data_IF_311865963198
#
_entry.id   IF_311865963198
#
_cell.length_a   1.000
_cell.length_b   1.000
_cell.length_c   1.000
_cell.angle_alpha   90.00
_cell.angle_beta   90.00
_cell.angle_gamma   90.00
#
_symmetry.space_group_name_H-M   'P 1'
#
loop_
_entity.id
_entity.type
_entity.pdbx_description
1 polymer ?
#
# COMPACT_ATOMS: atom_id res chain seq x y z
N UNK A 1 15.53 -9.48 -48.19
CA UNK A 1 14.86 -9.71 -46.88
C UNK A 1 14.23 -9.12 -46.72
N UNK A 2 13.05 -8.04 -47.00
CA UNK A 2 11.62 -9.16 -47.14
C UNK A 2 10.90 -9.36 -45.99
N UNK A 3 10.32 -8.57 -44.83
CA UNK A 3 9.15 -8.52 -44.95
C UNK A 3 8.14 -7.67 -43.99
N UNK A 4 7.20 -7.19 -44.85
CA UNK A 4 6.35 -6.08 -44.04
C UNK A 4 5.32 -6.87 -44.56
N UNK A 5 4.81 -7.10 -43.89
CA UNK A 5 2.71 -7.24 -43.25
C UNK A 5 2.68 -7.30 -41.81
N UNK A 6 1.47 -7.12 -42.04
CA UNK A 6 0.36 -6.17 -42.08
C UNK A 6 -0.39 -5.77 -40.74
N UNK A 7 -1.16 -5.00 -40.82
CA UNK A 7 -2.31 -4.48 -39.89
C UNK A 7 -3.70 -5.48 -39.11
N UNK A 8 -3.43 -5.28 -37.60
CA UNK A 8 -5.25 -5.97 -37.50
C UNK A 8 -5.34 -4.68 -36.19
N UNK A 9 -5.43 -3.52 -36.61
CA UNK A 9 -6.48 -2.62 -35.40
C UNK A 9 -8.35 -3.41 -35.74
N UNK A 10 -8.54 -4.01 -34.63
CA UNK A 10 -10.19 -4.06 -34.47
C UNK A 10 -10.78 -2.82 -34.27
N UNK A 11 -11.40 -2.82 -35.03
CA UNK A 11 -12.13 -1.98 -35.17
C UNK A 11 -13.77 -2.73 -34.34
N UNK A 12 -13.84 -3.04 -33.18
CA UNK A 12 -14.67 -3.34 -32.32
C UNK A 12 -16.03 -2.20 -32.09
N UNK A 13 -17.02 -2.21 -33.12
CA UNK A 13 -18.17 -1.26 -32.97
C UNK A 13 -18.53 -0.54 -31.38
N UNK A 14 -19.00 0.59 -31.54
CA UNK A 14 -19.14 1.77 -30.89
C UNK A 14 -20.14 2.00 -31.35
N UNK A 15 -21.48 1.21 -31.12
CA UNK A 15 -22.94 2.05 -31.39
C UNK A 15 -23.63 1.85 -30.04
N UNK A 16 -23.99 3.23 -30.24
CA UNK A 16 -24.87 3.50 -29.10
C UNK A 16 -25.49 3.56 -27.40
N UNK A 17 -24.68 4.34 -26.66
CA UNK A 17 -25.81 4.86 -26.14
C UNK A 17 -25.18 6.24 -25.44
N UNK A 18 -25.93 7.34 -26.47
CA UNK A 18 -26.04 8.96 -26.76
C UNK A 18 -26.65 9.46 -25.55
N UNK A 19 -26.30 10.76 -25.14
CA UNK A 19 -27.52 11.78 -24.54
C UNK A 19 -27.87 11.72 -22.97
N UNK A 20 -26.76 12.18 -22.26
CA UNK A 20 -27.23 13.27 -21.53
C UNK A 20 -26.24 13.72 -20.50
N UNK A 21 -25.83 14.94 -20.07
CA UNK A 21 -26.14 16.40 -20.67
C UNK A 21 -24.61 17.10 -20.09
N UNK A 22 -23.68 17.91 -21.25
CA UNK A 22 -23.31 18.87 -20.42
C UNK A 22 -23.26 19.65 -19.35
N UNK A 23 -23.05 20.03 -18.53
CA UNK A 23 -22.97 21.69 -17.99
C UNK A 23 -21.63 21.37 -16.88
N UNK A 24 -20.69 21.96 -17.66
CA UNK A 24 -19.51 22.75 -17.00
C UNK A 24 -20.35 24.07 -16.19
N UNK A 25 -19.77 23.96 -14.85
CA UNK A 25 -19.95 25.07 -13.69
C UNK A 25 -18.87 24.99 -12.51
N UNK A 26 -18.09 25.10 -12.97
CA UNK A 26 -16.25 25.04 -12.11
C UNK A 26 -17.02 26.28 -11.26
N UNK A 27 -17.15 26.64 -9.92
CA UNK A 27 -18.13 27.46 -8.90
C UNK A 27 -17.23 27.54 -8.22
N UNK A 28 -15.57 28.52 -7.76
CA UNK A 28 -14.97 28.97 -6.59
C UNK A 28 -15.93 29.53 -5.74
N UNK A 29 -16.04 29.01 -4.73
CA UNK A 29 -16.59 29.97 -3.78
C UNK A 29 -15.40 29.79 -2.23
N UNK A 30 -14.76 30.71 -2.26
CA UNK A 30 -13.77 31.04 -0.98
C UNK A 30 -14.64 31.54 -0.26
N UNK A 31 -14.68 30.32 1.16
CA UNK A 31 -15.61 30.81 2.31
C UNK A 31 -14.22 31.06 3.38
N UNK A 32 -13.75 32.17 3.79
CA UNK A 32 -13.06 32.29 5.85
C UNK A 32 -14.19 31.53 6.23
N UNK A 33 -13.47 30.69 6.87
CA UNK A 33 -14.02 30.57 7.97
C UNK A 33 -13.00 29.97 9.22
N UNK A 34 -13.11 30.56 10.29
CA UNK A 34 -12.37 30.83 11.62
C UNK A 34 -11.80 29.52 12.47
N UNK A 35 -10.87 29.34 12.23
CA UNK A 35 -9.89 27.90 13.50
C UNK A 35 -10.90 28.18 14.19
N UNK A 36 -11.77 27.70 15.03
CA UNK A 36 -12.36 27.00 16.60
C UNK A 36 -11.66 25.83 16.60
N UNK A 37 -10.74 25.48 16.93
CA UNK A 37 -9.92 24.19 17.88
C UNK A 37 -11.38 23.53 18.74
N UNK A 38 -11.99 22.67 18.77
CA UNK A 38 -12.94 21.99 18.92
C UNK A 38 -12.18 20.54 19.02
N UNK A 39 -11.57 19.61 20.05
CA UNK A 39 -11.56 18.55 20.23
C UNK A 39 -13.12 17.24 20.37
N UNK A 40 -13.46 16.71 19.57
CA UNK A 40 -14.35 16.28 19.19
C UNK A 40 -13.66 14.55 19.23
N UNK A 41 -13.55 13.74 20.25
CA UNK A 41 -13.90 12.80 20.06
C UNK A 41 -14.95 12.04 19.34
N UNK A 42 -14.94 11.30 18.24
CA UNK A 42 -15.60 11.00 17.54
C UNK A 42 -15.26 9.06 17.33
N UNK A 43 -16.03 8.31 18.57
CA UNK A 43 -16.18 7.09 18.14
C UNK A 43 -17.40 7.29 17.13
N UNK A 44 -16.79 6.93 16.27
CA UNK A 44 -17.59 6.51 14.92
C UNK A 44 -18.02 5.10 14.67
N UNK A 45 -19.15 4.93 15.62
CA UNK A 45 -19.85 3.50 15.63
C UNK A 45 -20.18 3.86 13.62
N UNK A 46 -19.74 3.05 13.11
CA UNK A 46 -20.23 2.14 11.58
C UNK A 46 -21.63 1.96 11.90
N UNK A 47 -22.71 2.11 11.48
CA UNK A 47 -23.49 1.11 11.72
C UNK A 47 -23.42 -0.25 9.93
N UNK A 48 -22.86 -1.54 10.69
CA UNK A 48 -22.94 -2.56 10.25
C UNK A 48 -24.47 -2.74 9.79
N UNK A 49 -24.98 -2.29 8.67
CA UNK A 49 -26.17 -3.05 8.09
C UNK A 49 -26.07 -4.32 7.89
N UNK A 50 -26.05 -5.42 8.87
CA UNK A 50 -25.80 -6.67 8.70
C UNK A 50 -27.27 -6.83 8.08
N UNK A 51 -28.06 -6.53 6.81
CA UNK A 51 -28.93 -7.64 6.27
C UNK A 51 -29.69 -8.33 6.96
N UNK A 52 -30.34 -8.78 8.27
CA UNK A 52 -31.14 -9.72 8.92
C UNK A 52 -31.71 -10.29 7.58
N UNK A 53 -31.31 -11.12 6.92
CA UNK A 53 -32.51 -12.25 6.27
C UNK A 53 -31.63 -13.35 5.99
N UNK A 54 -31.36 -14.40 7.38
CA UNK A 54 -31.60 -15.77 7.46
C UNK A 54 -31.88 -15.88 8.41
N UNK A 55 -33.12 -16.56 8.67
CA UNK A 55 -33.96 -17.23 9.51
C UNK A 55 -33.39 -18.54 9.24
N UNK A 56 -32.74 -18.86 10.49
CA UNK A 56 -32.25 -21.13 10.70
C UNK A 56 -33.79 -21.72 10.09
N UNK A 57 -33.63 -22.45 8.98
CA UNK A 57 -34.65 -23.44 9.17
C UNK A 57 -34.18 -24.13 10.42
N UNK A 58 -35.57 -24.73 11.18
CA UNK A 58 -35.84 -25.25 12.03
C UNK A 58 -36.11 -26.22 11.19
N UNK A 59 -35.20 -27.85 11.86
CA UNK A 59 -35.51 -29.01 11.12
C UNK A 59 -35.06 -29.70 12.37
N UNK A 60 -36.03 -30.74 12.69
CA UNK A 60 -35.99 -31.84 13.30
C UNK A 60 -36.30 -31.38 14.90
N UNK A 61 -37.78 -31.50 14.96
CA UNK A 61 -38.14 -32.03 16.15
C UNK A 61 -37.70 -33.62 16.28
N UNK A 62 -37.04 -33.81 17.49
CA UNK A 62 -36.54 -35.42 17.89
C UNK A 62 -37.94 -35.68 18.27
N UNK A 63 -38.29 -36.97 17.47
CA UNK A 63 -39.25 -37.92 17.88
C UNK A 63 -38.56 -39.03 18.85
N UNK A 64 -38.55 -38.55 19.98
CA UNK A 64 -38.23 -39.73 20.68
C UNK A 64 -39.58 -40.78 20.71
N UNK A 65 -40.05 -41.56 19.78
CA UNK A 65 -40.03 -43.05 20.05
C UNK A 65 -39.97 -43.97 20.83
N UNK A 66 -39.96 -43.76 22.11
CA UNK A 66 -39.79 -44.97 22.58
C UNK A 66 -39.66 -46.31 22.37
N UNK A 67 -39.53 -47.01 21.78
CA UNK A 67 -39.67 -48.38 21.51
C UNK A 67 -39.99 -49.11 22.64
N UNK A 68 -41.37 -49.30 23.37
CA UNK A 68 -41.25 -49.70 24.62
C UNK A 68 -41.43 -51.38 24.12
N UNK A 69 -40.40 -52.51 24.00
CA UNK A 69 -40.15 -53.80 24.58
C UNK A 69 -41.28 -54.73 24.51
N UNK A 70 -42.32 -55.15 24.27
CA UNK A 70 -43.54 -55.50 25.00
C UNK A 70 -42.86 -56.83 24.02
N UNK A 71 -42.12 -57.55 25.09
CA UNK A 71 -41.68 -58.63 24.66
C UNK A 71 -42.49 -59.21 25.77
N UNK A 72 -44.24 -59.96 25.81
CA UNK A 72 -44.92 -60.85 26.30
C UNK A 72 -44.55 -62.47 25.91
N UNK A 73 -43.30 -62.68 26.36
CA UNK A 73 -43.82 -63.73 26.42
C UNK A 73 -44.71 -64.99 26.67
N UNK A 74 -45.43 -65.42 25.45
CA UNK A 74 -46.11 -66.19 25.75
C UNK A 74 -45.73 -67.96 26.71
N UNK A 75 -45.63 -67.71 27.59
CA UNK A 75 -45.71 -68.53 28.63
C UNK A 75 -47.05 -69.72 28.39
N UNK A 76 -46.46 -70.48 27.62
CA UNK A 76 -47.64 -71.86 27.30
C UNK A 76 -47.54 -72.67 28.66
N UNK A 77 -48.79 -71.78 29.75
CA UNK A 77 -49.01 -72.94 30.65
C UNK A 77 -49.77 -74.14 30.40
N UNK A 78 -49.36 -74.88 29.97
CA UNK A 78 -49.88 -76.33 29.61
C UNK A 78 -50.24 -76.94 31.12
N UNK A 79 -51.31 -76.37 31.65
CA UNK A 79 -52.09 -77.14 32.62
C UNK A 79 -52.12 -78.43 32.45
N UNK A 80 -51.26 -79.14 32.83
CA UNK A 80 -51.52 -80.76 33.15
C UNK A 80 -52.83 -81.30 33.95
N UNK A 81 -54.29 -81.28 33.42
CA UNK A 81 -55.49 -81.30 33.80
C UNK A 81 -55.31 -82.84 33.58
N UNK A 82 -54.39 -83.98 34.89
CA UNK A 82 -54.90 -85.05 35.08
C UNK A 82 -56.18 -85.65 35.86
N UNK A 83 -57.25 -85.55 34.98
CA UNK A 83 -58.64 -86.29 35.02
C UNK A 83 -58.19 -87.30 34.66
N UNK A 84 -58.49 -88.75 35.28
CA UNK A 84 -58.80 -89.84 35.21
C UNK A 84 -60.35 -90.01 34.47
N UNK A 85 -59.71 -90.25 32.95
CA UNK A 85 -60.99 -91.20 32.60
C UNK A 85 -60.74 -92.81 32.51
N UNK A 86 -61.57 -93.21 33.59
CA UNK A 86 -61.47 -94.58 33.82
C UNK A 86 -62.43 -95.12 32.33
N UNK A 87 -61.98 -96.08 32.21
CA UNK A 87 -62.62 -96.60 30.51
C UNK A 87 -63.62 -97.51 30.85
N UNK A 88 -64.95 -97.15 30.48
CA UNK A 88 -65.71 -98.13 30.42
C UNK A 88 -67.06 -96.84 29.91
N UNK A 89 -67.14 -97.69 28.19
CA UNK A 89 -68.57 -97.53 27.85
C UNK A 89 -68.26 -97.95 26.10
N UNK A 90 -68.84 -98.95 25.59
CA UNK A 90 -69.07 -100.12 24.49
C UNK A 90 -69.68 -98.64 23.30
N UNK A 91 -69.05 -98.02 22.60
CA UNK A 91 -69.29 -96.61 21.52
C UNK A 91 -70.17 -97.53 20.45
N UNK A 92 -71.21 -97.03 20.41
CA UNK A 92 -72.15 -97.34 19.25
C UNK A 92 -71.47 -97.02 17.99
N UNK A 93 -71.39 -97.75 16.65
CA UNK A 93 -71.26 -97.48 15.50
C UNK A 93 -71.04 -96.27 15.13
N UNK A 94 -72.10 -95.28 15.14
CA UNK A 94 -72.10 -93.90 14.52
C UNK A 94 -71.46 -92.84 15.69
N UNK A 95 -70.71 -93.13 16.98
CA UNK A 95 -69.66 -92.82 17.58
C UNK A 95 -68.62 -93.10 16.67
N UNK A 96 -67.73 -93.77 17.00
CA UNK A 96 -67.07 -94.37 15.78
C UNK A 96 -66.73 -93.70 14.80
N UNK A 97 -67.64 -93.50 13.91
CA UNK A 97 -67.75 -92.35 12.66
C UNK A 97 -67.28 -91.49 12.79
N UNK A 98 -68.24 -90.81 13.56
CA UNK A 98 -68.48 -89.25 14.52
C UNK A 98 -67.10 -88.52 14.80
N UNK A 99 -66.06 -89.77 15.51
CA UNK A 99 -64.55 -89.43 15.96
C UNK A 99 -63.93 -89.65 14.56
N UNK A 100 -64.00 -90.23 13.95
CA UNK A 100 -63.30 -90.42 12.66
C UNK A 100 -63.45 -89.36 11.90
N UNK A 101 -64.41 -88.65 11.30
CA UNK A 101 -64.69 -87.41 11.32
C UNK A 101 -64.15 -86.30 11.78
N UNK A 102 -64.53 -86.68 13.31
CA UNK A 102 -63.25 -85.31 13.62
C UNK A 102 -62.05 -85.35 13.85
N UNK A 103 -62.07 -86.71 13.69
CA UNK A 103 -60.21 -86.36 13.75
C UNK A 103 -59.36 -86.31 12.33
N UNK A 104 -60.20 -86.60 10.96
CA UNK A 104 -60.25 -85.98 10.55
C UNK A 104 -59.82 -84.53 10.00
N UNK A 105 -61.17 -83.50 10.47
CA UNK A 105 -61.43 -82.23 10.10
C UNK A 105 -60.09 -81.36 11.54
N UNK A 106 -59.71 -82.14 12.46
CA UNK A 106 -58.81 -81.86 13.29
C UNK A 106 -57.64 -81.91 12.91
N UNK A 107 -57.18 -83.13 11.89
CA UNK A 107 -55.87 -83.24 10.76
C UNK A 107 -55.89 -82.18 10.07
N UNK A 108 -56.77 -81.42 9.01
CA UNK A 108 -57.31 -80.64 8.24
C UNK A 108 -56.80 -78.79 8.96
N UNK A 109 -57.23 -78.90 9.92
CA UNK A 109 -57.32 -77.37 11.05
C UNK A 109 -55.76 -77.60 11.57
N UNK A 110 -55.35 -78.79 11.87
CA UNK A 110 -53.52 -78.53 11.93
C UNK A 110 -52.85 -77.72 10.83
N UNK A 111 -53.42 -78.76 9.61
CA UNK A 111 -52.29 -78.51 8.43
C UNK A 111 -52.92 -77.11 7.97
N UNK A 112 -53.76 -76.49 8.08
CA UNK A 112 -54.05 -74.70 7.61
C UNK A 112 -53.42 -74.00 8.66
N UNK A 113 -53.66 -74.68 10.04
CA UNK A 113 -52.80 -74.02 10.96
C UNK A 113 -51.12 -74.10 11.01
N UNK A 114 -50.69 -74.99 10.71
CA UNK A 114 -49.15 -75.14 10.44
C UNK A 114 -48.70 -74.41 9.01
N UNK A 115 -49.72 -74.37 8.30
CA UNK A 115 -49.45 -73.35 6.64
C UNK A 115 -49.38 -71.93 7.23
N UNK A 116 -50.50 -71.52 8.04
CA UNK A 116 -50.43 -70.05 8.39
C UNK A 116 -49.19 -69.74 9.02
N UNK A 117 -49.04 -70.30 10.08
CA UNK A 117 -47.91 -70.70 10.93
C UNK A 117 -46.42 -70.31 10.24
N UNK A 118 -46.28 -71.04 9.08
CA UNK A 118 -45.01 -71.04 8.31
C UNK A 118 -45.22 -69.49 7.23
N UNK A 119 -46.26 -69.21 6.92
CA UNK A 119 -46.55 -68.18 5.98
C UNK A 119 -45.96 -67.11 7.08
N UNK A 120 -46.67 -66.88 8.23
CA UNK A 120 -46.13 -65.55 8.82
C UNK A 120 -45.00 -65.67 9.72
N UNK A 121 -44.32 -66.99 9.91
CA UNK A 121 -42.67 -66.70 9.87
C UNK A 121 -42.00 -66.33 8.71
N UNK A 122 -42.82 -66.62 7.46
CA UNK A 122 -42.06 -65.79 5.95
C UNK A 122 -42.18 -64.27 6.00
N UNK A 123 -43.20 -63.91 6.50
CA UNK A 123 -43.75 -62.51 6.29
C UNK A 123 -43.10 -62.07 7.24
N UNK A 124 -42.57 -62.32 8.85
CA UNK A 124 -41.93 -61.51 10.07
C UNK A 124 -40.42 -61.33 9.25
N UNK A 125 -40.40 -62.77 8.76
CA UNK A 125 -38.59 -62.40 8.27
C UNK A 125 -37.90 -61.42 7.08
N UNK A 126 -39.35 -61.68 6.31
CA UNK A 126 -39.30 -60.31 5.19
C UNK A 126 -39.63 -58.79 5.93
N UNK A 127 -40.44 -58.80 6.81
CA UNK A 127 -40.69 -57.76 7.60
C UNK A 127 -39.28 -56.67 8.14
N UNK A 128 -38.25 -57.99 8.99
CA UNK A 128 -37.27 -57.93 9.47
C UNK A 128 -36.10 -57.69 8.06
N UNK A 129 -36.22 -57.87 7.34
CA UNK A 129 -35.28 -57.73 6.22
C UNK A 129 -35.42 -55.88 5.86
N UNK A 130 -36.93 -56.40 5.50
CA UNK A 130 -37.31 -54.33 4.71
C UNK A 130 -36.47 -53.56 6.39
N UNK A 131 -36.76 -53.61 7.37
CA UNK A 131 -36.44 -53.09 8.88
C UNK A 131 -35.02 -52.49 8.27
N UNK A 132 -34.39 -53.51 7.80
CA UNK A 132 -32.64 -53.37 8.09
C UNK A 132 -32.26 -52.62 6.60
N UNK A 133 -33.37 -52.98 5.71
CA UNK A 133 -32.57 -52.24 4.30
C UNK A 133 -33.40 -50.56 4.79
N UNK A 134 -33.57 -50.30 4.89
CA UNK A 134 -35.02 -49.23 5.31
C UNK A 134 -33.91 -48.63 6.07
N UNK A 135 -33.31 -48.91 7.03
CA UNK A 135 -32.16 -48.88 8.07
C UNK A 135 -30.63 -48.11 7.14
N UNK A 136 -30.33 -49.14 6.42
CA UNK A 136 -29.57 -48.85 5.48
C UNK A 136 -29.72 -47.66 4.63
N UNK A 137 -30.58 -47.56 4.62
CA UNK A 137 -31.46 -46.38 3.34
C UNK A 137 -30.81 -45.08 4.17
N UNK A 138 -31.45 -44.71 5.48
CA UNK A 138 -31.57 -44.33 6.06
C UNK A 138 -29.95 -43.59 6.53
N UNK A 139 -29.03 -44.21 6.94
CA UNK A 139 -28.09 -44.14 7.19
C UNK A 139 -27.17 -43.35 6.40
N UNK A 140 -27.53 -44.15 4.87
CA UNK A 140 -26.69 -43.15 3.95
C UNK A 140 -27.08 -42.24 3.53
N UNK A 141 -28.53 -41.89 3.46
CA UNK A 141 -28.72 -40.79 3.28
C UNK A 141 -28.59 -39.39 4.23
N UNK A 142 -28.40 -39.68 5.49
CA UNK A 142 -28.04 -38.69 6.44
C UNK A 142 -26.34 -38.73 6.53
N UNK A 143 -25.47 -39.83 5.96
CA UNK A 143 -24.28 -39.67 5.19
C UNK A 143 -24.14 -38.31 4.28
N UNK A 144 -24.87 -38.85 3.39
CA UNK A 144 -24.66 -38.09 2.21
C UNK A 144 -24.79 -36.41 2.25
N UNK A 145 -26.12 -36.21 3.07
CA UNK A 145 -26.49 -35.18 3.49
C UNK A 145 -25.61 -34.25 4.70
N UNK A 146 -24.59 -34.84 5.26
CA UNK A 146 -23.41 -34.21 5.99
C UNK A 146 -22.10 -34.32 5.13
N UNK A 147 -22.15 -34.92 4.31
CA UNK A 147 -20.97 -34.92 3.15
C UNK A 147 -21.44 -33.48 2.48
N UNK A 148 -22.78 -33.42 1.90
CA UNK A 148 -23.00 -32.27 1.40
C UNK A 148 -22.77 -30.92 2.11
N UNK A 149 -23.25 -30.79 3.27
CA UNK A 149 -23.05 -30.14 4.58
C UNK A 149 -21.93 -29.49 4.77
N UNK A 150 -21.05 -30.88 4.63
CA UNK A 150 -19.28 -30.04 4.81
C UNK A 150 -18.70 -29.78 3.33
N UNK A 151 -19.13 -29.70 2.78
CA UNK A 151 -18.88 -29.20 1.11
C UNK A 151 -19.17 -27.90 1.54
N UNK A 152 -20.38 -27.53 1.72
CA UNK A 152 -21.34 -25.95 1.69
C UNK A 152 -20.16 -25.22 2.27
N UNK A 153 -19.57 -26.08 3.72
CA UNK A 153 -19.40 -25.29 4.87
C UNK A 153 -17.53 -24.59 4.51
N UNK A 154 -16.77 -26.07 3.72
CA UNK A 154 -15.55 -25.50 2.87
C UNK A 154 -16.00 -24.67 1.97
N UNK A 155 -16.84 -24.16 1.12
CA UNK A 155 -16.67 -23.01 -0.05
C UNK A 155 -17.14 -21.94 0.79
N UNK A 156 -17.87 -21.93 1.83
CA UNK A 156 -18.62 -21.00 2.24
C UNK A 156 -16.83 -20.35 3.58
N UNK A 157 -16.15 -21.20 4.27
CA UNK A 157 -14.98 -20.67 4.51
C UNK A 157 -14.05 -20.36 3.72
N UNK A 158 -13.72 -20.57 2.50
CA UNK A 158 -13.00 -19.96 1.50
C UNK A 158 -13.68 -18.41 0.89
N UNK A 159 -15.55 -18.54 0.32
CA UNK A 159 -15.61 -17.21 0.25
C UNK A 159 -15.62 -16.22 1.13
N UNK A 160 -15.22 -16.46 2.49
CA UNK A 160 -15.19 -15.81 3.45
C UNK A 160 -13.71 -15.16 3.57
N UNK A 161 -12.90 -16.10 3.43
CA UNK A 161 -11.30 -15.50 3.68
C UNK A 161 -11.29 -15.02 2.44
N UNK A 162 -11.77 -14.95 1.21
CA UNK A 162 -11.26 -14.06 -0.20
C UNK A 162 -12.26 -12.48 0.53
N UNK A 163 -12.87 -12.72 0.74
CA UNK A 163 -13.63 -11.50 0.79
C UNK A 163 -12.68 -10.27 2.29
N UNK A 164 -12.82 -11.31 3.05
CA UNK A 164 -11.56 -10.65 4.23
C UNK A 164 -10.14 -10.76 3.65
N UNK A 165 -9.61 -10.91 2.96
CA UNK A 165 -8.22 -10.44 2.14
C UNK A 165 -8.86 -9.14 1.02
N UNK A 166 -9.98 -9.52 0.23
CA UNK A 166 -9.76 -8.37 -0.64
C UNK A 166 -10.15 -6.96 0.13
N UNK A 167 -11.11 -7.04 1.32
CA UNK A 167 -11.27 -5.86 2.02
C UNK A 167 -10.11 -5.44 2.88
N UNK A 168 -8.97 -6.48 2.96
CA UNK A 168 -7.72 -6.14 3.69
C UNK A 168 -6.95 -5.43 3.03
N UNK A 169 -7.17 -5.46 1.62
CA UNK A 169 -5.94 -5.07 0.38
C UNK A 169 -6.90 -3.44 0.03
N UNK A 170 -8.45 -3.77 -0.11
CA UNK A 170 -8.68 -2.30 -0.39
C UNK A 170 -8.57 -1.33 0.90
N UNK A 171 -8.37 -1.50 1.93
CA UNK A 171 -8.33 -0.49 3.05
C UNK A 171 -6.74 -0.21 3.20
N UNK A 172 -5.27 -0.77 2.79
CA UNK A 172 -4.17 -0.39 2.46
C UNK A 172 -4.58 0.34 1.44
N UNK A 173 -5.40 -0.03 0.17
CA UNK A 173 -4.66 0.72 -0.74
C UNK A 173 -5.36 1.77 -0.84
N UNK A 174 -6.55 2.32 0.18
CA UNK A 174 -7.07 3.42 0.53
C UNK A 174 -6.05 4.52 1.60
N UNK A 175 -6.04 3.66 2.50
CA UNK A 175 -5.00 4.70 3.27
C UNK A 175 -3.76 4.97 2.80
N UNK A 176 -3.06 4.05 1.77
CA UNK A 176 -2.04 4.61 0.87
C UNK A 176 -2.30 6.19 0.13
N UNK A 177 -3.79 5.85 -0.99
CA UNK A 177 -4.27 6.73 -1.13
C UNK A 177 -4.04 7.98 -0.39
N UNK A 178 -4.32 8.09 0.57
CA UNK A 178 -4.65 8.91 1.53
C UNK A 178 -4.06 9.83 2.02
N UNK A 179 -2.59 8.87 2.24
CA UNK A 179 -1.51 9.77 2.59
C UNK A 179 -0.34 10.25 1.55
N UNK A 180 -0.75 9.69 0.50
CA UNK A 180 -0.03 10.31 -0.95
C UNK A 180 -0.74 11.73 -0.63
N UNK A 181 -2.21 11.82 -0.83
CA UNK A 181 -2.98 13.02 -0.78
C UNK A 181 -2.81 13.99 0.21
N UNK A 182 -2.23 13.69 1.16
CA UNK A 182 -1.94 14.37 2.02
C UNK A 182 -0.61 15.18 1.79
N UNK A 183 0.31 13.96 1.50
CA UNK A 183 2.02 14.87 1.48
C UNK A 183 1.85 15.07 0.41
N UNK A 184 0.85 15.39 -1.28
CA UNK A 184 0.73 15.98 -2.28
C UNK A 184 0.31 17.43 -1.46
N UNK A 185 -0.57 17.31 -0.22
CA UNK A 185 -1.62 18.62 -0.04
C UNK A 185 -0.03 19.78 1.06
N UNK A 186 0.21 18.95 1.43
CA UNK A 186 1.39 19.47 2.64
C UNK A 186 2.65 19.94 1.97
N UNK A 187 3.00 19.63 0.63
CA UNK A 187 4.06 19.43 -0.13
C UNK A 187 3.80 21.38 -1.03
N UNK A 188 2.20 21.48 -1.44
CA UNK A 188 1.79 22.20 -2.07
C UNK A 188 1.80 23.39 -0.95
N UNK A 189 1.34 23.23 0.22
CA UNK A 189 1.33 24.20 1.18
C UNK A 189 2.77 24.63 1.35
N UNK A 190 3.42 24.18 1.59
CA UNK A 190 4.70 24.45 1.66
C UNK A 190 5.08 25.31 0.76
N UNK A 191 5.11 24.79 -0.84
CA UNK A 191 5.26 25.89 -1.89
C UNK A 191 4.93 27.14 -2.22
N UNK A 192 3.42 27.18 -1.76
CA UNK A 192 2.88 27.61 -1.83
C UNK A 192 3.02 29.43 -0.43
N UNK A 193 3.25 28.99 0.55
CA UNK A 193 4.18 29.47 1.80
C UNK A 193 5.25 30.43 1.09
N UNK A 194 6.30 29.23 0.67
CA UNK A 194 7.34 30.25 0.12
C UNK A 194 7.26 31.07 -1.13
N UNK A 195 6.51 30.76 -1.91
CA UNK A 195 6.15 31.73 -3.31
C UNK A 195 5.48 33.14 -2.48
N UNK A 196 4.50 33.23 -1.51
CA UNK A 196 4.02 34.25 -0.45
C UNK A 196 4.85 35.13 0.19
N UNK A 197 6.07 34.08 0.57
CA UNK A 197 7.18 34.86 0.93
C UNK A 197 8.10 36.00 0.50
N UNK A 198 8.47 35.17 -0.81
CA UNK A 198 8.93 35.51 -2.18
C UNK A 198 8.33 36.64 -2.50
N UNK A 199 6.92 36.46 -2.45
CA UNK A 199 6.05 37.55 -3.23
C UNK A 199 6.29 38.92 -2.05
N UNK A 200 6.24 38.77 -1.02
CA UNK A 200 6.35 39.84 0.21
C UNK A 200 7.35 40.36 0.09
N UNK A 201 8.35 39.93 -0.12
CA UNK A 201 9.71 40.23 -0.56
C UNK A 201 10.08 41.03 -1.51
N UNK A 202 8.67 40.65 -3.05
CA UNK A 202 8.85 41.78 -4.46
C UNK A 202 7.77 42.79 -3.75
N UNK A 203 6.90 43.09 -3.04
CA UNK A 203 5.48 43.96 -2.74
C UNK A 203 6.41 45.24 -2.60
N UNK A 204 7.10 45.35 -2.21
CA UNK A 204 8.12 46.35 -2.02
C UNK A 204 8.68 47.03 -3.03
N UNK A 205 8.36 46.71 -4.09
CA UNK A 205 8.69 47.25 -5.36
C UNK A 205 7.28 46.95 -6.66
N UNK A 206 6.37 48.14 -5.96
CA UNK A 206 5.53 48.93 -6.83
C UNK A 206 5.88 49.79 -8.14
N UNK A 207 6.05 49.00 -9.27
CA UNK A 207 6.79 49.28 -10.94
C UNK A 207 6.41 50.60 -10.89
N UNK A 208 4.95 51.13 -10.77
CA UNK A 208 4.46 52.63 -11.07
C UNK A 208 5.02 53.51 -10.31
N UNK A 209 5.33 53.51 -9.50
CA UNK A 209 5.82 54.53 -8.23
C UNK A 209 7.57 54.91 -8.88
N UNK A 210 8.27 53.32 -9.17
CA UNK A 210 9.55 53.21 -9.48
C UNK A 210 10.34 54.25 -10.41
N UNK A 211 9.12 54.45 -11.80
CA UNK A 211 9.46 55.09 -12.78
C UNK A 211 9.24 56.29 -13.33
N UNK A 212 8.24 56.83 -11.82
CA UNK A 212 7.80 58.06 -12.29
C UNK A 212 9.19 59.31 -12.02
N UNK A 213 9.50 60.04 -12.40
CA UNK A 213 10.59 61.28 -12.09
C UNK A 213 10.37 61.96 -10.77
N UNK A 214 11.39 62.54 -10.10
CA UNK A 214 11.40 63.22 -8.97
C UNK A 214 10.44 64.37 -9.05
N UNK A 215 10.60 64.85 -10.33
CA UNK A 215 10.06 66.21 -10.68
C UNK A 215 8.00 65.86 -11.17
N UNK A 216 7.88 64.35 -11.51
CA UNK A 216 6.35 64.27 -11.61
C UNK A 216 6.12 63.72 -10.25
N UNK A 217 6.68 63.55 -9.23
CA UNK A 217 6.58 63.27 -7.47
C UNK A 217 5.80 64.25 -7.44
N UNK A 218 7.19 65.52 -7.45
CA UNK A 218 6.75 66.58 -7.02
C UNK A 218 5.54 67.73 -7.88
N UNK A 219 5.39 67.13 -8.75
CA UNK A 219 4.15 67.71 -9.32
C UNK A 219 2.88 67.25 -8.77
N UNK A 220 2.74 65.97 -8.72
CA UNK A 220 1.73 65.23 -8.26
C UNK A 220 1.77 66.03 -6.54
N UNK A 221 2.42 66.18 -5.48
CA UNK A 221 2.05 66.81 -4.12
C UNK A 221 1.57 67.88 -4.63
N UNK A 222 2.10 68.93 -5.42
CA UNK A 222 1.56 70.38 -5.68
C UNK A 222 0.26 69.93 -6.21
N UNK A 223 -0.19 69.55 -6.92
CA UNK A 223 -1.55 69.31 -7.55
C UNK A 223 -2.12 68.21 -6.62
N UNK A 224 -1.97 67.52 -5.76
CA UNK A 224 -2.67 67.16 -4.34
C UNK A 224 -3.81 67.77 -3.59
N UNK A 225 -5.25 67.33 -3.72
CA UNK A 225 -6.18 67.64 -3.10
C UNK A 225 -6.71 67.45 -1.81
N UNK A 226 -5.59 66.27 -1.43
CA UNK A 226 -5.97 65.19 -0.36
C UNK A 226 -4.56 65.60 0.80
N UNK A 227 -4.28 65.41 1.68
CA UNK A 227 -3.53 65.22 2.78
C UNK A 227 -2.62 63.60 2.43
N UNK A 228 -3.72 62.82 2.41
CA UNK A 228 -3.39 61.34 1.79
C UNK A 228 -2.59 61.14 0.94
N UNK A 229 -2.91 61.56 -0.48
CA UNK A 229 -1.90 61.96 -1.66
C UNK A 229 -0.57 62.77 -1.67
N UNK A 230 -0.81 63.59 -0.97
CA UNK A 230 0.61 64.49 -0.38
C UNK A 230 1.41 63.49 0.36
N UNK A 231 1.18 62.85 1.49
CA UNK A 231 1.97 62.05 2.83
C UNK A 231 2.69 60.46 1.64
N UNK A 232 0.97 59.90 0.77
CA UNK A 232 1.85 58.91 -0.23
C UNK A 232 2.85 59.37 -1.25
N UNK A 233 3.05 60.46 -1.78
CA UNK A 233 3.98 60.88 -2.55
C UNK A 233 4.75 61.31 -1.98
N UNK A 234 5.17 61.94 -0.69
CA UNK A 234 6.00 62.30 0.29
C UNK A 234 6.82 60.95 0.58
N UNK A 235 6.50 60.09 0.26
CA UNK A 235 6.99 58.76 1.58
C UNK A 235 7.55 57.96 -0.26
N UNK A 236 7.13 57.96 -0.93
CA UNK A 236 7.84 57.91 -2.32
C UNK A 236 8.95 58.91 -2.78
N UNK A 237 9.15 60.10 -2.68
CA UNK A 237 10.06 60.91 -2.83
C UNK A 237 11.22 60.71 -1.58
N UNK A 238 10.74 59.98 -0.84
CA UNK A 238 11.74 59.98 0.91
C UNK A 238 12.50 58.82 0.48
N UNK A 239 11.35 57.89 0.26
CA UNK A 239 12.36 56.30 -0.13
C UNK A 239 13.50 56.70 -1.55
N UNK A 240 13.02 57.01 -2.67
CA UNK A 240 13.69 57.27 -3.27
C UNK A 240 15.30 58.03 -3.41
N UNK A 241 15.44 59.36 -2.45
CA UNK A 241 16.21 59.95 -1.96
C UNK A 241 17.18 58.96 -1.51
N UNK A 242 16.86 57.87 -0.65
CA UNK A 242 17.61 56.99 0.30
C UNK A 242 17.96 56.30 -0.71
N UNK A 243 17.21 55.44 -1.25
CA UNK A 243 17.71 54.47 -2.35
C UNK A 243 18.77 55.04 -3.74
N UNK A 244 18.50 56.50 -3.67
CA UNK A 244 19.69 57.15 -4.37
C UNK A 244 20.97 57.34 -3.53
N UNK A 245 21.16 58.05 -2.73
CA UNK A 245 22.36 57.41 -1.57
C UNK A 245 22.70 56.71 -1.25
N UNK A 246 22.12 55.85 -0.88
CA UNK A 246 22.60 54.18 -0.44
C UNK A 246 23.40 53.35 -1.85
N UNK A 247 22.59 53.57 -3.18
CA UNK A 247 23.02 53.34 -4.27
C UNK A 247 24.81 53.83 -4.23
N UNK A 248 24.90 55.02 -4.03
CA UNK A 248 26.53 56.14 -4.06
C UNK A 248 26.97 55.66 -3.03
N UNK A 249 26.65 55.62 -1.82
CA UNK A 249 27.73 54.60 -1.07
C UNK A 249 28.11 53.06 -1.08
N UNK A 250 27.37 52.55 -1.48
CA UNK A 250 27.68 50.95 -2.32
C UNK A 250 28.92 51.68 -3.74
N UNK A 251 28.34 52.06 -4.62
CA UNK A 251 29.20 52.52 -5.57
C UNK A 251 30.65 52.90 -5.03
N UNK A 252 30.53 54.22 -4.29
CA UNK A 252 31.73 54.31 -4.00
C UNK A 252 32.40 53.30 -2.94
N UNK A 253 31.75 52.68 -2.32
CA UNK A 253 32.93 51.45 -1.24
C UNK A 253 33.10 50.45 -2.22
N UNK A 254 32.52 49.84 -3.13
CA UNK A 254 33.44 49.11 -4.18
C UNK A 254 34.50 50.07 -5.12
N UNK A 255 34.40 50.88 -5.52
CA UNK A 255 35.68 51.81 -6.11
C UNK A 255 36.59 51.76 -5.37
N UNK A 256 36.69 52.43 -4.05
CA UNK A 256 37.84 52.34 -2.89
C UNK A 256 37.87 51.04 -2.58
N UNK A 257 37.24 50.32 -2.83
CA UNK A 257 37.70 48.60 -2.41
C UNK A 257 38.83 47.86 -3.82
N UNK A 258 38.28 48.77 -5.27
CA UNK A 258 38.86 48.14 -6.59
C UNK A 258 40.34 48.92 -6.50
N UNK A 259 39.63 50.01 -5.97
CA UNK A 259 41.30 50.71 -5.71
C UNK A 259 42.45 50.30 -4.90
N UNK A 260 42.12 49.55 -3.70
CA UNK A 260 42.47 48.99 -2.73
C UNK A 260 43.17 47.78 -3.19
N UNK A 261 42.33 46.71 -3.83
CA UNK A 261 43.11 45.67 -4.70
C UNK A 261 43.96 45.62 -5.20
N UNK A 262 43.59 46.81 -6.26
CA UNK A 262 44.80 46.91 -7.74
C UNK A 262 46.47 47.89 -7.21
N UNK A 263 45.98 48.73 -5.63
CA UNK A 263 46.88 48.87 -4.93
C UNK A 263 47.97 48.04 -4.44
N UNK A 264 47.08 46.75 -3.77
CA UNK A 264 47.69 45.32 -3.39
C UNK A 264 48.49 44.79 -4.29
N UNK A 265 47.66 44.33 -5.52
CA UNK A 265 48.26 43.68 -6.57
C UNK A 265 50.11 44.33 -7.39
N UNK A 266 49.71 46.07 -7.17
CA UNK A 266 50.85 46.45 -7.65
C UNK A 266 52.06 46.20 -6.55
N UNK A 267 51.45 46.19 -5.37
CA UNK A 267 52.81 46.35 -4.26
C UNK A 267 53.35 44.56 -4.24
N UNK A 268 52.44 43.98 -4.63
CA UNK A 268 53.14 42.28 -4.38
C UNK A 268 53.81 41.89 -5.98
N UNK A 269 53.79 42.87 -7.14
CA UNK A 269 54.73 42.84 -7.82
C UNK A 269 55.87 43.34 -7.48
N UNK A 270 55.69 44.37 -7.26
CA UNK A 270 56.98 45.07 -7.12
C UNK A 270 58.07 44.19 -5.89
N UNK A 271 56.89 44.11 -5.13
CA UNK A 271 57.98 42.82 -4.23
C UNK A 271 58.88 41.64 -4.70
N UNK A 272 58.09 41.19 -5.53
CA UNK A 272 58.40 40.15 -6.59
C UNK A 272 59.59 40.77 -7.44
N UNK A 273 59.87 42.16 -7.92
CA UNK A 273 61.05 42.49 -9.28
C UNK A 273 61.78 42.54 -7.82
N UNK A 274 61.66 43.16 -6.40
CA UNK A 274 62.15 43.31 -5.70
C UNK A 274 63.29 41.88 -5.21
N UNK A 275 62.83 40.99 -4.70
CA UNK A 275 63.24 40.12 -5.14
C UNK A 275 64.03 39.40 -5.97
N UNK A 276 63.54 39.38 -7.52
CA UNK A 276 64.28 38.88 -8.41
C UNK A 276 65.38 39.69 -8.78
N UNK A 277 65.74 40.80 -8.55
CA UNK A 277 66.75 41.79 -8.73
C UNK A 277 67.78 41.34 -8.00
N UNK A 278 67.38 40.78 -6.82
CA UNK A 278 68.18 40.63 -5.90
C UNK A 278 68.97 39.67 -5.86
N UNK A 279 68.19 38.43 -6.52
CA UNK A 279 68.84 36.93 -7.06
C UNK A 279 69.50 37.76 -8.43
N UNK A 280 69.12 38.34 -9.15
CA UNK A 280 70.32 38.90 -10.21
C UNK A 280 71.08 39.48 -9.78
N UNK A 281 70.86 40.09 -8.89
CA UNK A 281 72.69 40.90 -8.41
C UNK A 281 73.63 39.41 -7.38
N UNK A 282 73.11 38.94 -6.87
CA UNK A 282 73.98 37.89 -6.09
C UNK A 282 74.46 36.63 -7.52
N UNK A 283 73.65 36.38 -8.12
CA UNK A 283 74.18 35.70 -9.68
C UNK A 283 75.16 36.56 -10.78
N UNK A 284 74.84 37.80 -10.52
CA UNK A 284 76.17 38.42 -11.10
C UNK A 284 77.17 38.94 -10.46
N UNK A 285 77.35 38.85 -9.40
CA UNK A 285 78.22 38.92 -8.37
C UNK A 285 79.24 37.52 -8.09
N UNK A 286 78.40 36.33 -8.52
CA UNK A 286 79.04 34.90 -8.40
C UNK A 286 79.67 34.28 -9.20
N UNK A 287 78.66 35.30 -10.60
CA UNK A 287 79.66 35.09 -12.23
C UNK A 287 80.86 35.70 -12.38
N UNK A 288 80.90 37.17 -11.37
CA UNK A 288 82.18 37.51 -11.75
C UNK A 288 83.10 37.09 -10.93
N UNK A 289 82.92 36.36 -9.68
CA UNK A 289 83.87 36.17 -8.60
C UNK A 289 84.72 34.80 -9.61
N UNK A 290 83.28 33.99 -10.13
CA UNK A 290 83.84 32.94 -10.88
C UNK A 290 84.76 32.81 -12.10
N UNK A 291 84.45 34.44 -12.99
CA UNK A 291 85.30 34.91 -14.03
C UNK A 291 87.11 35.38 -13.30
N UNK A 292 86.91 35.70 -12.43
CA UNK A 292 88.44 36.56 -11.71
C UNK A 292 88.90 34.84 -11.23
N UNK A 293 88.22 33.94 -10.47
CA UNK A 293 89.07 32.54 -10.56
C UNK A 293 89.48 32.29 -11.26
N UNK A 294 88.55 31.77 -12.35
CA UNK A 294 89.13 31.21 -13.84
C UNK A 294 90.30 32.28 -14.61
N UNK A 295 90.23 33.64 -14.48
CA UNK A 295 91.95 34.41 -14.94
C UNK A 295 92.66 34.13 -13.93
N UNK A 296 92.51 33.60 -12.66
CA UNK A 296 93.63 34.15 -12.10
C UNK A 296 94.19 32.27 -12.07
N UNK A 297 93.40 31.39 -12.52
CA UNK A 297 93.79 29.73 -12.43
C UNK A 297 94.82 29.62 -14.25
N UNK A 298 94.10 30.82 -15.07
CA UNK A 298 94.98 30.45 -16.07
C UNK A 298 96.08 30.85 -16.36
N UNK A 299 96.04 31.92 -15.53
CA UNK A 299 97.52 32.74 -15.62
C UNK A 299 98.29 32.15 -14.70
N UNK A 300 97.86 31.67 -13.23
CA UNK A 300 98.90 29.81 -12.99
C UNK A 300 99.25 29.34 -13.60
N UNK A 301 98.75 28.88 -14.83
CA UNK A 301 98.66 27.53 -15.57
C UNK A 301 99.68 28.13 -16.80
N UNK A 302 99.80 29.82 -16.57
CA UNK A 302 100.29 29.94 -18.13
C UNK A 302 101.93 30.32 -16.97
N UNK A 303 102.01 30.87 -16.16
CA UNK A 303 103.12 30.64 -15.01
C UNK A 303 103.95 29.42 -15.24
N UNK A 304 103.23 27.90 -15.02
CA UNK A 304 103.87 26.97 -14.34
C UNK A 304 104.09 26.65 -15.92
N UNK A 305 103.58 26.65 -16.93
CA UNK A 305 103.81 26.20 -18.40
C UNK A 305 105.23 27.08 -18.49
N UNK A 306 105.24 28.02 -18.58
CA UNK A 306 106.91 28.98 -18.99
C UNK A 306 107.66 28.61 -17.90
N UNK A 307 107.71 28.41 -16.36
CA UNK A 307 108.77 27.76 -15.45
C UNK A 307 108.99 26.28 -16.37
N UNK A 308 108.15 25.26 -16.61
CA UNK A 308 108.18 24.26 -17.42
C UNK A 308 109.00 24.10 -18.72
N UNK A 309 108.40 25.19 -19.26
CA UNK A 309 109.47 25.48 -20.69
C UNK A 309 110.92 26.10 -20.12
N UNK A 310 111.19 26.32 -19.59
CA UNK A 310 112.38 27.51 -18.99
C UNK A 310 113.53 25.94 -18.34
N UNK A 311 112.75 25.56 -17.14
CA UNK A 311 113.54 23.95 -16.66
C UNK A 311 113.81 23.08 -18.33
N UNK A 312 112.79 23.04 -19.26
CA UNK A 312 113.08 21.58 -20.65
C UNK A 312 114.41 22.49 -21.31
N UNK A 313 114.59 24.09 -21.41
CA UNK A 313 115.59 24.52 -22.18
C UNK A 313 116.65 24.59 -21.36
N UNK A 314 116.82 24.42 -20.27
CA UNK A 314 118.00 24.58 -19.09
C UNK A 314 118.49 22.73 -19.31
N UNK A 315 117.26 22.21 -19.70
CA UNK A 315 118.39 20.60 -19.57
C UNK A 315 118.60 20.07 -20.97
N UNK A 316 118.60 21.29 -22.31
CA UNK A 316 119.17 20.74 -23.69
C UNK A 316 119.95 21.19 -23.67
N UNK A 317 120.74 22.18 -22.81
CA UNK A 317 122.07 22.64 -23.23
C UNK A 317 123.19 22.25 -22.22
#
# INVERSE_FOLDING_TARGET
LKQLIALKIDTGDWTQQEHRGLSRTCSFYLEDDECRNSKHDTDASIPLQISSNFAPVSSAEHYQTMNSENKLDMQSKIAENRGSNTLDDRFTPGQITKLSDDNRRITLLLKELNAVAESNKKLQDKLSEKERELEVLKLDTELQEKAVEAKIAEKATVVVEEVYHAQKERDAAVMARLRLANEERDEALVRAKQLEQAFEGLENINPEENDMTLQELLNRINNADTRRAIDKNGDLIVDRIHKSRERKKKITAEEINAVIEERDAALERCKRLEQELHLLKEQNQAMANNMKHLTTENNQGRALKLSHLGHLVEFNN
#
